data_IF_447383853790
#
_entry.id   IF_447383853790
#
_cell.length_a   1.000
_cell.length_b   1.000
_cell.length_c   1.000
_cell.angle_alpha   90.00
_cell.angle_beta   90.00
_cell.angle_gamma   90.00
#
_symmetry.space_group_name_H-M   'P 1'
#
loop_
_entity.id
_entity.type
_entity.pdbx_description
1 polymer ?
#
# COMPACT_ATOMS: atom_id res chain seq x y z
N UNK A 1 -15.10 1.07 -26.59
CA UNK A 1 -14.24 0.40 -25.81
C UNK A 1 -14.22 1.09 -24.85
N UNK A 2 -14.92 1.39 -23.18
CA UNK A 2 -14.94 2.54 -22.47
C UNK A 2 -13.77 2.67 -21.50
N UNK A 3 -13.27 3.87 -21.89
CA UNK A 3 -11.94 4.46 -21.25
C UNK A 3 -12.18 4.10 -19.96
N UNK A 4 -13.08 3.94 -19.00
CA UNK A 4 -13.10 4.31 -17.76
C UNK A 4 -12.87 2.39 -16.94
N UNK A 5 -12.52 1.76 -17.41
CA UNK A 5 -12.43 0.41 -16.74
C UNK A 5 -10.65 0.48 -16.45
N UNK A 6 -10.79 1.08 -15.64
CA UNK A 6 -9.29 1.20 -15.16
C UNK A 6 -9.32 -0.66 -13.68
N UNK A 7 -8.67 -0.98 -15.23
CA UNK A 7 -7.98 -2.61 -14.67
C UNK A 7 -7.16 -3.16 -13.52
N UNK A 8 -7.92 -3.95 -12.81
CA UNK A 8 -6.90 -5.19 -12.14
C UNK A 8 -6.21 -4.31 -10.81
N UNK A 9 -5.31 -3.05 -10.91
CA UNK A 9 -4.57 -3.03 -9.96
C UNK A 9 -4.66 -1.81 -9.16
N UNK A 10 -5.96 -1.59 -8.51
CA UNK A 10 -7.03 -0.28 -7.73
C UNK A 10 -6.60 -1.45 -6.07
N UNK A 11 -6.09 -2.37 -6.18
CA UNK A 11 -6.38 -2.92 -4.54
C UNK A 11 -5.73 -2.30 -3.61
N UNK A 12 -5.37 -2.05 -2.45
CA UNK A 12 -4.52 -1.21 -1.40
C UNK A 12 -4.03 0.09 -1.88
N UNK A 13 -5.56 0.63 -2.22
CA UNK A 13 -5.08 2.17 -2.92
C UNK A 13 -6.54 2.91 -2.33
N UNK A 14 -6.37 4.01 -2.40
CA UNK A 14 -6.92 5.16 -1.91
C UNK A 14 -7.69 5.75 -3.22
N UNK A 15 -9.13 5.66 -3.44
CA UNK A 15 -9.75 6.34 -4.70
C UNK A 15 -10.88 7.33 -4.27
N UNK A 16 -10.90 8.45 -4.97
CA UNK A 16 -11.92 9.66 -4.54
C UNK A 16 -12.82 9.08 -6.15
N UNK A 17 -14.15 8.86 -5.17
CA UNK A 17 -15.53 8.71 -6.34
C UNK A 17 -16.48 9.84 -5.82
N UNK A 18 -17.08 9.94 -7.51
CA UNK A 18 -17.84 11.56 -7.52
C UNK A 18 -18.90 10.89 -8.88
N UNK A 19 -20.15 11.72 -8.42
CA UNK A 19 -21.04 11.44 -9.17
C UNK A 19 -21.06 10.68 -9.88
N UNK A 20 -19.71 10.40 -10.72
CA UNK A 20 -19.57 10.13 -12.18
C UNK A 20 -19.23 8.51 -11.68
N UNK A 21 -20.00 7.43 -12.75
CA UNK A 21 -19.84 6.19 -11.70
C UNK A 21 -18.60 5.45 -12.21
N UNK A 22 -17.67 5.07 -11.05
CA UNK A 22 -16.32 4.22 -11.88
C UNK A 22 -17.00 2.84 -11.70
N UNK A 23 -16.14 1.72 -12.50
CA UNK A 23 -16.49 0.60 -12.73
C UNK A 23 -14.96 0.07 -12.01
N UNK A 24 -15.25 -1.07 -11.07
CA UNK A 24 -14.03 -1.63 -10.83
C UNK A 24 -13.83 -3.07 -11.09
N UNK A 25 -13.15 -3.57 -10.99
CA UNK A 25 -12.60 -5.34 -11.25
C UNK A 25 -11.44 -5.57 -9.53
N UNK A 26 -12.07 -6.37 -8.50
CA UNK A 26 -11.45 -6.50 -7.83
C UNK A 26 -11.07 -8.00 -7.83
N UNK A 27 -9.86 -8.70 -6.78
CA UNK A 27 -10.24 -9.80 -6.59
C UNK A 27 -11.02 -10.40 -5.41
N UNK A 28 -11.33 -11.46 -5.56
CA UNK A 28 -12.41 -12.06 -4.43
C UNK A 28 -11.69 -11.88 -2.62
N UNK A 29 -12.21 -11.56 -1.79
CA UNK A 29 -11.76 -11.35 -0.63
C UNK A 29 -11.37 -9.51 -0.03
N UNK A 30 -10.94 -8.93 -1.08
CA UNK A 30 -10.63 -7.16 -0.79
C UNK A 30 -12.39 -6.95 -0.37
N UNK A 31 -11.97 -5.78 0.16
CA UNK A 31 -13.26 -5.38 0.55
C UNK A 31 -12.78 -3.46 0.41
N UNK A 32 -14.21 -3.15 0.32
CA UNK A 32 -14.40 -1.33 -0.45
C UNK A 32 -14.55 -0.69 1.41
N UNK A 33 -13.82 0.17 1.56
CA UNK A 33 -13.96 1.30 3.22
C UNK A 33 -14.61 2.40 2.54
N UNK A 34 -15.43 2.81 2.93
CA UNK A 34 -15.75 4.15 2.85
C UNK A 34 -15.37 5.21 3.75
N UNK A 35 -14.26 6.13 3.88
CA UNK A 35 -13.77 7.30 5.01
C UNK A 35 -14.28 8.38 4.83
N UNK A 36 -14.97 8.87 4.14
CA UNK A 36 -15.77 10.15 4.16
C UNK A 36 -16.57 10.32 2.79
N UNK A 37 -18.02 10.66 2.85
CA UNK A 37 -19.26 11.14 1.53
C UNK A 37 -19.88 9.53 2.34
N UNK A 38 -20.53 9.24 1.00
CA UNK A 38 -21.73 8.66 1.34
C UNK A 38 -21.65 7.90 -0.49
N UNK A 39 -21.39 6.42 -0.60
CA UNK A 39 -21.24 6.23 -2.23
C UNK A 39 -21.99 5.11 -1.99
N UNK A 40 -22.57 5.01 -2.96
CA UNK A 40 -23.42 3.60 -3.74
C UNK A 40 -22.83 2.55 -4.30
N UNK A 41 -22.99 1.34 -3.94
CA UNK A 41 -22.11 0.53 -4.82
C UNK A 41 -23.16 -0.67 -4.90
N UNK A 42 -23.36 -1.25 -6.47
CA UNK A 42 -23.87 -2.49 -6.72
C UNK A 42 -22.79 -3.62 -7.75
N UNK A 43 -22.51 -4.63 -7.43
CA UNK A 43 -22.08 -5.99 -8.06
C UNK A 43 -22.76 -6.57 -8.85
N UNK A 44 -22.03 -6.87 -10.36
CA UNK A 44 -22.87 -7.95 -11.00
C UNK A 44 -22.92 -8.99 -10.89
N UNK A 45 -24.18 -9.58 -10.75
CA UNK A 45 -24.95 -10.87 -10.05
C UNK A 45 -25.22 -10.89 -8.53
N UNK A 46 -25.07 -9.82 -7.76
CA UNK A 46 -25.39 -9.52 -6.41
C UNK A 46 -27.16 -9.04 -6.60
N UNK A 47 -27.99 -9.21 -5.84
CA UNK A 47 -29.44 -8.41 -6.27
C UNK A 47 -29.21 -7.29 -5.46
N UNK A 48 -28.65 -7.07 -4.32
CA UNK A 48 -28.85 -5.76 -3.80
C UNK A 48 -27.79 -4.77 -4.03
N UNK A 49 -28.26 -3.44 -4.22
CA UNK A 49 -27.83 -2.34 -4.41
C UNK A 49 -27.13 -2.21 -2.56
N UNK A 50 -25.99 -1.44 -2.55
CA UNK A 50 -25.52 -0.83 -0.66
C UNK A 50 -25.08 -0.05 -1.40
N UNK A 51 -25.08 1.32 -0.34
CA UNK A 51 -25.75 2.59 0.29
C UNK A 51 -24.33 2.44 1.50
N UNK A 52 -23.10 2.79 1.35
CA UNK A 52 -22.00 3.25 2.41
C UNK A 52 -21.83 4.44 2.76
N UNK A 53 -22.35 4.59 3.95
CA UNK A 53 -22.09 6.03 4.82
C UNK A 53 -20.15 5.54 5.59
N UNK A 54 -19.63 6.64 6.10
CA UNK A 54 -18.32 7.22 6.43
C UNK A 54 -18.10 5.59 7.55
N UNK A 55 -16.74 5.09 7.75
CA UNK A 55 -16.73 4.05 8.72
C UNK A 55 -17.53 2.30 7.90
N UNK A 56 -18.29 2.71 6.92
CA UNK A 56 -19.12 1.36 6.50
C UNK A 56 -17.77 0.41 5.38
N UNK A 57 -17.73 -0.61 5.65
CA UNK A 57 -17.76 -1.74 4.71
C UNK A 57 -18.33 -2.55 3.83
N UNK A 58 -17.58 -2.72 2.47
CA UNK A 58 -18.39 -3.62 1.57
C UNK A 58 -17.24 -4.90 1.06
N UNK A 59 -17.37 -6.00 1.16
CA UNK A 59 -16.85 -6.97 1.64
C UNK A 59 -16.96 -7.50 -0.30
N UNK A 60 -15.80 -8.02 -1.13
CA UNK A 60 -15.48 -8.25 -2.40
C UNK A 60 -16.14 -9.58 -2.75
N UNK A 61 -17.59 -10.16 -2.89
CA UNK A 61 -17.95 -11.61 -3.04
C UNK A 61 -17.14 -12.18 -4.23
N UNK A 62 -17.39 -12.04 -5.57
CA UNK A 62 -16.82 -12.47 -6.75
C UNK A 62 -15.64 -11.36 -7.26
N UNK A 63 -15.44 -12.07 -8.63
CA UNK A 63 -14.16 -11.15 -9.20
C UNK A 63 -15.14 -10.30 -10.28
N UNK A 64 -16.30 -10.88 -10.51
CA UNK A 64 -17.49 -9.36 -11.37
C UNK A 64 -17.56 -7.95 -10.89
N UNK A 65 -18.03 -7.73 -12.31
CA UNK A 65 -17.42 -6.17 -12.16
C UNK A 65 -18.56 -5.24 -10.84
N UNK A 66 -17.94 -4.36 -10.29
CA UNK A 66 -18.46 -3.71 -8.89
C UNK A 66 -18.30 -1.74 -10.11
N UNK A 67 -19.76 -1.19 -9.52
CA UNK A 67 -20.28 0.14 -10.00
C UNK A 67 -20.19 0.62 -8.72
N UNK A 68 -18.99 2.24 -8.32
CA UNK A 68 -19.38 2.87 -7.25
C UNK A 68 -19.66 4.00 -7.88
N UNK A 69 -20.26 4.55 -7.25
CA UNK A 69 -20.45 6.26 -7.54
C UNK A 69 -21.17 7.10 -6.32
N UNK A 70 -20.59 8.56 -6.09
CA UNK A 70 -21.11 8.88 -5.04
C UNK A 70 -22.42 9.30 -5.27
N UNK A 71 -22.54 9.26 -3.85
CA UNK A 71 -25.00 10.08 -3.85
C UNK A 71 -24.95 11.73 -3.89
N UNK A 72 -24.06 12.03 -3.19
CA UNK A 72 -23.93 13.33 -3.15
C UNK A 72 -22.86 14.56 -3.22
N UNK A 73 -22.18 14.41 -2.50
CA UNK A 73 -20.39 14.85 -2.84
C UNK A 73 -19.48 13.97 -2.86
N UNK A 74 -18.64 14.16 -3.15
CA UNK A 74 -17.39 13.35 -3.81
C UNK A 74 -16.44 13.05 -2.38
N UNK A 75 -17.09 11.01 -2.46
CA UNK A 75 -16.51 10.54 -1.59
C UNK A 75 -15.14 9.42 -1.23
N UNK A 76 -14.32 9.88 -0.18
CA UNK A 76 -13.23 8.65 -0.31
C UNK A 76 -13.57 7.85 0.32
N UNK A 77 -12.47 6.47 -0.81
CA UNK A 77 -12.95 5.50 -0.50
C UNK A 77 -11.83 4.59 -0.80
N UNK A 78 -11.52 3.73 0.34
CA UNK A 78 -10.13 2.98 0.56
C UNK A 78 -10.41 1.43 0.06
N UNK A 79 -9.60 1.49 -1.25
CA UNK A 79 -9.30 -0.25 -1.47
C UNK A 79 -9.03 -1.18 -0.81
N UNK A 80 -9.06 -1.93 -0.11
CA UNK A 80 -8.40 -3.24 1.03
C UNK A 80 -7.89 -4.07 -0.26
N UNK A 81 -6.54 -4.69 -0.09
CA UNK A 81 -6.01 -5.82 -0.40
C UNK A 81 -6.60 -7.10 0.28
N UNK A 82 -6.65 -8.10 -0.32
CA UNK A 82 -7.77 -9.51 0.97
C UNK A 82 -6.56 -9.75 1.47
N UNK A 83 -5.33 -8.98 1.66
CA UNK A 83 -4.74 -10.07 3.19
C UNK A 83 -4.82 -8.78 4.05
N UNK A 84 -5.00 -7.50 4.09
CA UNK A 84 -5.52 -6.87 4.82
C UNK A 84 -6.83 -6.67 5.28
N UNK A 85 -7.78 -6.86 4.28
CA UNK A 85 -9.23 -6.79 4.85
C UNK A 85 -9.70 -8.36 5.52
N UNK A 86 -8.83 -9.71 5.27
CA UNK A 86 -8.94 -10.44 6.21
C UNK A 86 -8.48 -10.40 7.46
N UNK A 87 -7.37 -9.73 7.94
CA UNK A 87 -7.31 -9.26 8.88
C UNK A 87 -8.04 -7.97 9.63
N UNK A 88 -8.90 -7.65 9.17
CA UNK A 88 -9.86 -6.71 10.12
C UNK A 88 -11.23 -7.31 9.84
N UNK A 89 -11.43 -8.47 10.71
CA UNK A 89 -12.36 -9.07 10.89
C UNK A 89 -13.80 -8.23 11.39
N UNK A 90 -13.57 -7.25 12.10
CA UNK A 90 -14.35 -5.96 12.67
C UNK A 90 -14.21 -5.23 11.44
N UNK A 91 -15.37 -4.04 11.26
CA UNK A 91 -15.83 -3.05 10.75
C UNK A 91 -14.85 -1.89 11.05
N UNK A 92 -13.88 -1.89 12.17
CA UNK A 92 -13.07 -0.84 12.87
C UNK A 92 -12.45 -0.78 11.30
N UNK A 93 -12.32 0.15 10.58
CA UNK A 93 -11.69 0.89 9.76
C UNK A 93 -10.64 1.73 10.46
N UNK A 94 -10.69 2.04 11.26
CA UNK A 94 -9.24 2.67 12.30
C UNK A 94 -8.50 1.78 12.83
N UNK A 95 -8.83 0.71 12.68
CA UNK A 95 -8.02 -0.72 13.34
C UNK A 95 -7.35 -0.77 11.97
N UNK A 96 -8.07 -0.83 11.31
CA UNK A 96 -6.87 -0.82 9.80
C UNK A 96 -6.06 -0.23 9.61
N UNK A 97 -6.36 0.93 9.07
CA UNK A 97 -5.35 1.76 9.42
C UNK A 97 -4.72 2.30 10.09
N UNK A 98 -4.64 2.28 11.44
CA UNK A 98 -3.66 1.49 12.50
C UNK A 98 -2.69 0.62 12.28
N UNK A 99 -3.33 -0.16 11.56
CA UNK A 99 -2.30 -1.57 11.27
C UNK A 99 -1.29 -1.06 9.98
N UNK A 100 -1.71 -0.53 9.20
CA UNK A 100 -1.11 -0.12 8.22
C UNK A 100 -0.47 1.26 7.97
N UNK A 101 -0.66 1.60 9.17
CA UNK A 101 0.37 3.09 9.25
C UNK A 101 1.47 2.49 10.32
N UNK A 102 1.33 1.13 11.18
CA UNK A 102 2.31 0.59 11.73
C UNK A 102 3.48 -0.18 10.66
N UNK A 103 2.85 -0.92 9.72
CA UNK A 103 3.33 -1.63 8.88
C UNK A 103 4.32 -1.15 7.87
N UNK A 104 4.06 0.44 7.33
CA UNK A 104 4.25 1.40 6.97
C UNK A 104 5.42 2.26 7.40
N UNK A 105 5.48 2.37 8.51
CA UNK A 105 6.36 2.70 9.55
C UNK A 105 7.58 1.28 9.45
N UNK A 106 6.95 0.38 9.83
CA UNK A 106 8.28 -0.52 9.95
C UNK A 106 8.66 -0.74 8.86
N UNK A 107 8.40 -0.73 7.55
CA UNK A 107 9.42 -0.82 6.15
C UNK A 107 9.91 0.03 5.88
N UNK A 108 9.52 1.58 6.26
CA UNK A 108 10.25 2.55 6.13
C UNK A 108 11.66 2.68 7.10
N UNK A 109 11.53 2.04 8.75
CA UNK A 109 12.74 2.04 9.14
C UNK A 109 13.61 0.84 9.21
N UNK A 110 13.18 -0.05 8.59
CA UNK A 110 13.94 -1.16 8.40
C UNK A 110 14.70 -0.74 6.67
N UNK A 111 14.09 0.39 5.59
CA UNK A 111 15.14 0.64 4.74
C UNK A 111 15.67 1.74 4.97
N UNK A 112 15.50 2.62 5.82
CA UNK A 112 17.20 3.71 6.65
C UNK A 112 17.92 3.00 7.32
N UNK A 113 17.55 1.57 8.18
CA UNK A 113 18.45 1.25 8.76
C UNK A 113 19.36 0.26 7.69
N UNK A 114 18.64 -0.20 7.00
CA UNK A 114 20.04 -0.75 5.44
C UNK A 114 20.67 -0.08 5.33
N UNK A 115 20.42 0.91 4.69
CA UNK A 115 20.72 2.39 4.18
C UNK A 115 21.99 2.73 4.90
N UNK A 116 21.97 3.22 6.09
CA UNK A 116 22.64 3.47 6.99
C UNK A 116 24.06 2.24 7.22
N UNK A 117 23.48 1.09 7.67
CA UNK A 117 24.29 -0.20 7.68
C UNK A 117 25.43 0.10 6.40
N UNK A 118 24.88 0.04 4.83
CA UNK A 118 25.59 0.43 4.03
C UNK A 118 26.31 1.54 3.51
N UNK A 119 26.22 2.57 4.43
CA UNK A 119 27.21 3.71 4.61
C UNK A 119 28.11 3.84 5.56
N UNK A 120 27.71 3.14 6.91
CA UNK A 120 28.86 2.54 8.10
C UNK A 120 29.28 1.76 7.28
N UNK A 121 29.09 0.32 6.77
CA UNK A 121 29.98 -0.66 6.06
C UNK A 121 31.27 -0.23 5.08
N UNK A 122 30.86 1.10 4.38
CA UNK A 122 31.50 1.47 3.64
C UNK A 122 32.77 2.21 4.05
N UNK A 123 32.33 3.38 5.32
CA UNK A 123 33.26 3.87 6.13
C UNK A 123 34.20 2.77 6.75
N UNK A 124 33.69 1.51 7.68
CA UNK A 124 35.00 1.09 7.91
C UNK A 124 36.00 0.02 6.82
N UNK A 125 35.45 0.03 5.78
CA UNK A 125 35.79 -0.37 4.21
C UNK A 125 37.21 0.55 4.37
N UNK A 126 36.65 1.71 4.14
CA UNK A 126 37.55 2.62 3.64
C UNK A 126 38.89 2.60 4.91
N UNK A 127 38.71 2.84 6.18
CA UNK A 127 39.01 2.97 7.62
C UNK A 127 40.41 1.46 7.06
N UNK A 128 39.63 0.30 6.97
CA UNK A 128 40.78 -0.65 7.47
C UNK A 128 41.26 -0.53 6.04
N UNK A 129 40.90 -0.20 4.55
CA UNK A 129 41.98 -0.20 3.33
C UNK A 129 43.01 0.84 3.91
N UNK A 130 42.94 2.10 4.52
CA UNK A 130 43.65 3.30 5.02
C UNK A 130 44.71 3.04 5.58
N UNK A 131 44.32 2.27 6.91
CA UNK A 131 45.37 1.02 7.70
C UNK A 131 46.43 0.28 7.45
N UNK A 132 46.05 -0.79 5.97
CA UNK A 132 46.50 -1.83 5.17
C UNK A 132 47.85 -0.65 4.50
N UNK A 133 47.30 0.11 3.94
CA UNK A 133 48.58 0.92 3.13
C UNK A 133 49.18 1.85 4.56
N UNK A 134 48.51 1.97 5.05
CA UNK A 134 49.91 2.33 6.47
C UNK A 134 51.12 1.48 7.08
N UNK A 135 50.46 0.23 7.26
CA UNK A 135 50.99 -1.24 7.18
C UNK A 135 52.05 -2.13 6.20
N UNK A 136 51.73 -1.19 5.14
CA UNK A 136 52.73 -1.78 4.57
C UNK A 136 54.36 -1.63 4.36
N UNK A 137 55.17 -2.58 4.88
CA UNK A 137 56.18 -2.42 5.38
C UNK A 137 57.22 -1.60 3.55
N UNK A 138 58.02 -0.64 4.15
CA UNK A 138 58.48 0.13 3.20
C UNK A 138 60.17 -0.99 2.82
N UNK A 139 59.41 -1.32 1.67
CA UNK A 139 60.72 -2.55 1.27
C UNK A 139 61.88 -1.78 0.62
N UNK A 140 62.88 -2.59 1.70
CA UNK A 140 64.10 -1.73 1.64
C UNK A 140 64.77 -2.89 0.47
N UNK A 141 65.81 -0.92 0.52
CA UNK A 141 66.82 -0.83 -0.83
C UNK A 141 67.77 -1.97 -0.95
N UNK A 142 68.24 -2.24 -2.36
CA UNK A 142 69.67 -2.01 -2.12
C UNK A 142 70.74 -1.15 -2.44
N UNK A 143 71.05 -0.74 -1.75
CA UNK A 143 72.42 0.43 -2.22
C UNK A 143 74.32 -0.36 -2.56
N UNK A 144 74.13 0.25 -4.06
CA UNK A 144 75.37 -0.59 -4.37
C UNK A 144 76.38 -0.25 -4.28
#
# INVERSE_FOLDING_TARGET
>A
MNPNTLAEDQTCTLLTVDANPISLRLPIGSAIFTLSGEVWITQEGMQDDVVLGPGQRFDVHSRASIVASATKEPASVYVACPADAFASVDDDLLALLRRRARRLRAEHFDRTLRATRKLIAKLFARAAASIRRLLAPARQVPVH
#
